data_IF_510216500581
#
_entry.id   IF_510216500581
#
_cell.length_a   1.000
_cell.length_b   1.000
_cell.length_c   1.000
_cell.angle_alpha   90.00
_cell.angle_beta   90.00
_cell.angle_gamma   90.00
#
_symmetry.space_group_name_H-M   'P 1'
#
loop_
_entity.id
_entity.type
_entity.pdbx_description
1 polymer ?
#
# COMPACT_ATOMS: atom_id res chain seq x y z
N UNK A 1 0.58 -8.48 8.81
CA UNK A 1 1.39 -7.59 8.04
C UNK A 1 2.88 -7.11 8.56
N UNK A 2 3.66 -7.26 7.40
CA UNK A 2 5.29 -6.64 7.74
C UNK A 2 5.59 -5.57 6.79
N UNK A 3 6.93 -5.00 7.12
CA UNK A 3 7.40 -3.99 6.37
C UNK A 3 8.03 -4.91 4.84
N UNK A 4 8.24 -3.90 3.87
CA UNK A 4 7.89 -4.42 2.49
C UNK A 4 7.11 -5.53 1.83
N UNK A 5 6.03 -5.67 2.70
CA UNK A 5 4.69 -6.48 2.17
C UNK A 5 3.88 -5.30 1.18
N UNK A 6 3.91 -6.19 -0.09
CA UNK A 6 2.97 -4.87 -0.59
C UNK A 6 1.30 -5.60 -0.62
N UNK A 7 0.79 -4.46 -0.27
CA UNK A 7 -0.98 -4.24 -0.05
C UNK A 7 -1.44 -3.67 -0.80
N UNK A 8 -3.21 -3.94 -1.12
CA UNK A 8 -4.19 -3.15 -1.89
C UNK A 8 -5.04 -2.55 -0.28
N UNK A 9 -5.48 -0.91 -0.75
CA UNK A 9 -6.19 -0.47 -0.40
C UNK A 9 -7.62 -0.83 -0.25
N UNK A 10 -8.26 -1.01 0.54
CA UNK A 10 -9.81 -1.33 0.42
C UNK A 10 -10.80 -0.87 1.18
N UNK A 11 -10.72 0.20 1.95
CA UNK A 11 -11.63 0.50 2.71
C UNK A 11 -11.35 2.10 3.02
N UNK A 12 -10.54 2.97 2.61
CA UNK A 12 -10.00 4.29 2.60
C UNK A 12 -10.28 5.00 1.40
N UNK A 13 -11.37 6.30 1.55
CA UNK A 13 -11.88 6.92 0.68
C UNK A 13 -11.01 7.33 -0.38
N UNK A 14 -9.78 7.74 -0.13
CA UNK A 14 -8.58 8.65 -0.83
C UNK A 14 -7.72 7.24 -1.81
N UNK A 15 -7.49 6.72 -0.78
CA UNK A 15 -6.72 5.40 -1.46
C UNK A 15 -7.00 4.09 -1.88
N UNK A 16 -8.64 4.61 -2.00
CA UNK A 16 -9.27 3.18 -2.16
C UNK A 16 -8.66 2.27 -4.06
N UNK A 17 -8.31 0.95 -3.84
CA UNK A 17 -7.53 0.37 -4.69
C UNK A 17 -6.67 0.33 -5.12
N UNK A 18 -5.96 1.46 -4.46
CA UNK A 18 -4.11 1.76 -4.68
C UNK A 18 -3.81 0.67 -3.80
N UNK A 19 -2.39 0.37 -5.00
CA UNK A 19 -1.36 -0.93 -4.25
C UNK A 19 -0.04 0.16 -3.91
N UNK A 20 0.28 -0.56 -2.42
CA UNK A 20 1.70 0.14 -2.09
C UNK A 20 2.28 -1.04 -1.37
N UNK A 21 3.04 -0.20 -1.24
CA UNK A 21 4.15 -0.94 -0.10
C UNK A 21 4.38 -0.55 1.01
N UNK A 22 4.26 -1.57 2.16
CA UNK A 22 4.38 -1.07 3.36
C UNK A 22 5.65 -0.75 3.72
N UNK A 23 5.63 0.23 4.53
CA UNK A 23 7.26 0.83 5.10
C UNK A 23 7.42 0.93 6.25
N UNK A 24 6.38 1.07 7.10
CA UNK A 24 6.69 0.74 8.73
C UNK A 24 5.03 0.51 9.33
N UNK A 25 5.12 -0.45 10.19
CA UNK A 25 4.10 -1.05 11.00
C UNK A 25 3.85 -0.30 12.39
N UNK A 26 2.47 0.45 12.47
CA UNK A 26 2.80 0.92 13.73
C UNK A 26 2.27 0.49 14.91
N UNK A 27 1.98 0.90 15.91
CA UNK A 27 1.68 -0.38 17.28
C UNK A 27 0.34 -0.06 17.43
N UNK A 28 -0.31 1.41 16.96
CA UNK A 28 -1.61 1.79 17.05
C UNK A 28 -2.25 1.56 15.89
N UNK A 29 -2.20 0.13 15.39
CA UNK A 29 -3.15 -0.47 14.07
C UNK A 29 -3.04 -0.19 12.67
N UNK A 30 -2.24 1.48 12.38
CA UNK A 30 -2.23 2.06 10.99
C UNK A 30 -0.62 1.51 10.88
N UNK A 31 -0.99 1.89 9.44
CA UNK A 31 0.44 1.05 8.36
C UNK A 31 0.76 2.45 7.66
N UNK A 32 2.10 2.17 7.59
CA UNK A 32 2.26 3.67 6.60
C UNK A 32 2.46 2.30 4.98
N UNK A 33 2.13 3.64 4.07
CA UNK A 33 2.45 2.53 2.64
C UNK A 33 3.23 3.70 1.85
N UNK A 34 3.64 3.42 1.21
CA UNK A 34 4.60 4.10 -0.09
C UNK A 34 3.85 3.41 -1.52
N UNK A 35 3.35 4.59 -2.14
CA UNK A 35 2.62 4.46 -3.39
C UNK A 35 3.19 4.78 -4.30
N UNK A 36 3.27 4.11 -5.22
CA UNK A 36 3.65 5.16 -6.80
C UNK A 36 2.91 5.35 -7.61
N UNK A 37 2.55 6.57 -7.70
CA UNK A 37 1.51 6.88 -8.71
C UNK A 37 1.67 8.09 -9.52
N UNK A 38 2.10 8.16 -10.68
CA UNK A 38 2.28 8.62 -11.87
C UNK A 38 3.42 9.38 -11.92
N UNK A 39 4.44 8.59 -11.46
CA UNK A 39 5.79 8.61 -11.08
C UNK A 39 5.96 9.52 -10.27
N UNK A 40 5.22 9.73 -9.21
CA UNK A 40 5.50 10.80 -8.07
C UNK A 40 5.13 9.14 -6.60
N UNK A 41 5.99 9.50 -5.63
CA UNK A 41 5.73 8.90 -4.59
C UNK A 41 5.22 9.75 -3.39
N UNK A 42 4.39 8.92 -2.59
CA UNK A 42 3.08 9.08 -1.84
C UNK A 42 3.29 8.46 -0.69
N UNK A 43 3.32 8.90 0.84
CA UNK A 43 3.12 8.00 1.61
C UNK A 43 2.14 8.25 2.53
N UNK A 44 0.82 7.19 2.69
CA UNK A 44 -0.01 7.47 3.36
C UNK A 44 -0.13 6.42 4.86
N UNK A 45 -1.04 7.05 5.70
CA UNK A 45 -0.86 6.26 6.76
C UNK A 45 -2.60 5.80 7.00
N UNK A 46 -2.82 3.97 6.43
CA UNK A 46 -4.04 3.93 6.21
C UNK A 46 -4.16 2.52 7.28
N UNK A 47 -5.09 2.90 7.95
CA UNK A 47 -5.89 1.57 9.19
C UNK A 47 -5.61 0.51 8.68
N UNK A 48 -4.52 -0.42 9.20
CA UNK A 48 -4.42 -1.73 8.92
C UNK A 48 -5.98 -3.09 7.97
N UNK A 49 -6.93 -2.66 8.74
CA UNK A 49 -8.12 -3.18 8.55
C UNK A 49 -8.73 -2.70 7.17
N UNK A 50 -8.17 -1.71 6.51
CA UNK A 50 -8.30 -1.45 5.09
C UNK A 50 -7.69 -1.85 4.18
N UNK A 51 -6.77 -3.09 4.81
CA UNK A 51 -5.90 -3.49 3.60
C UNK A 51 -5.92 -4.57 3.44
N UNK A 52 -5.28 -5.53 2.41
CA UNK A 52 -5.45 -6.88 1.83
C UNK A 52 -3.82 -6.99 1.39
N UNK A 53 -2.95 -8.02 2.06
CA UNK A 53 -2.14 -8.10 1.59
C UNK A 53 -2.47 -8.93 0.29
N UNK A 54 -1.04 -8.45 -0.99
CA UNK A 54 -1.33 -8.69 -2.35
C UNK A 54 -0.49 -8.85 -2.72
N UNK A 55 0.02 -9.80 -3.44
CA UNK A 55 1.35 -9.60 -4.14
C UNK A 55 2.24 -9.13 -5.23
N UNK A 56 3.14 -8.44 -5.01
CA UNK A 56 3.55 -7.44 -6.03
C UNK A 56 3.59 -8.13 -7.97
N UNK A 57 3.89 -8.96 -7.88
CA UNK A 57 3.51 -9.77 -9.19
C UNK A 57 2.34 -9.51 -9.78
N UNK A 58 1.21 -9.24 -9.15
CA UNK A 58 -0.02 -8.66 -9.94
C UNK A 58 0.14 -7.33 -10.65
N UNK A 59 1.19 -6.85 -10.09
CA UNK A 59 1.51 -5.21 -10.05
C UNK A 59 2.96 -4.51 -11.27
N UNK A 60 3.38 -5.91 -12.23
CA UNK A 60 4.32 -5.46 -12.88
C UNK A 60 3.88 -4.45 -13.59
N UNK A 61 4.22 -3.58 -13.85
CA UNK A 61 3.67 -2.86 -14.97
C UNK A 61 4.70 -3.22 -16.27
N UNK A 62 3.94 -3.50 -17.48
CA UNK A 62 5.06 -4.21 -17.92
C UNK A 62 5.87 -3.25 -18.50
N UNK A 63 7.48 -3.94 -18.28
CA UNK A 63 8.53 -3.41 -18.95
C UNK A 63 8.58 -2.76 -20.65
N UNK A 64 8.38 -1.47 -21.08
CA UNK A 64 8.34 -1.16 -22.55
C UNK A 64 9.72 -1.34 -22.83
#
# INVERSE_FOLDING_TARGET
MIEGEWVRVVGDSVWWDQCGEVVEVGDDGFVKIRFSIWGNVRIARIWANYLRVEPKLLWKTPEV
#
